data_IF_116537822667
#
_entry.id   IF_116537822667
#
_cell.length_a   1.000
_cell.length_b   1.000
_cell.length_c   1.000
_cell.angle_alpha   90.00
_cell.angle_beta   90.00
_cell.angle_gamma   90.00
#
_symmetry.space_group_name_H-M   'P 1'
#
loop_
_entity.id
_entity.type
_entity.pdbx_description
1 polymer ?
#
# COMPACT_ATOMS: atom_id res chain seq x y z
N UNK A 1 -20.32 -26.01 44.36
CA UNK A 1 -19.69 -26.54 42.80
C UNK A 1 -20.38 -25.74 41.65
N UNK A 2 -19.51 -25.03 40.98
CA UNK A 2 -19.07 -23.81 40.24
C UNK A 2 -17.32 -24.53 39.63
N UNK A 3 -17.28 -24.65 38.54
CA UNK A 3 -15.76 -25.62 38.45
C UNK A 3 -14.84 -24.11 38.14
N UNK A 4 -13.93 -24.50 38.78
CA UNK A 4 -12.63 -23.77 38.61
C UNK A 4 -12.12 -23.32 37.24
N UNK A 5 -12.84 -23.14 36.28
CA UNK A 5 -12.41 -22.44 34.77
C UNK A 5 -12.57 -21.11 34.49
N UNK A 6 -13.07 -20.31 35.01
CA UNK A 6 -13.00 -19.06 34.41
C UNK A 6 -11.65 -18.04 35.27
N UNK A 7 -11.14 -18.50 36.02
CA UNK A 7 -9.89 -18.09 36.38
C UNK A 7 -8.45 -17.86 35.48
N UNK A 8 -8.51 -18.71 35.36
CA UNK A 8 -7.06 -18.94 34.29
C UNK A 8 -7.00 -18.35 33.12
N UNK A 9 -8.40 -17.98 32.29
CA UNK A 9 -8.23 -16.76 31.31
C UNK A 9 -8.54 -14.99 31.47
N UNK A 10 -8.77 -15.06 32.47
CA UNK A 10 -8.62 -13.42 33.62
C UNK A 10 -7.02 -13.44 33.49
N UNK A 11 -6.21 -14.23 34.25
CA UNK A 11 -4.59 -13.53 34.03
C UNK A 11 -3.85 -13.42 33.40
N UNK A 12 -4.08 -14.41 31.95
CA UNK A 12 -3.49 -14.25 30.51
C UNK A 12 -3.77 -13.04 30.25
N UNK A 13 -4.98 -12.21 30.35
CA UNK A 13 -5.37 -10.81 30.01
C UNK A 13 -4.87 -9.70 30.80
N UNK A 14 -3.72 -9.71 31.52
CA UNK A 14 -3.37 -9.07 32.54
C UNK A 14 -1.54 -8.48 32.36
N UNK A 15 -1.32 -8.88 31.40
CA UNK A 15 0.52 -8.55 30.80
C UNK A 15 0.43 -7.50 29.20
N UNK A 16 -0.63 -7.12 28.84
CA UNK A 16 -0.58 -5.95 27.81
C UNK A 16 -1.47 -5.22 27.61
N UNK A 17 -2.25 -4.29 29.16
CA UNK A 17 -2.83 -3.35 29.08
C UNK A 17 -2.12 -1.92 28.42
N UNK A 18 -2.76 -2.21 27.39
CA UNK A 18 -3.07 -0.51 26.43
C UNK A 18 -4.40 -0.78 25.88
N UNK A 19 -5.18 0.04 26.74
CA UNK A 19 -6.63 0.87 26.47
C UNK A 19 -7.47 -0.05 25.40
N UNK A 20 -8.21 -0.74 25.24
CA UNK A 20 -9.23 -1.29 24.36
C UNK A 20 -10.57 -0.48 25.21
N UNK A 21 -11.02 0.44 24.69
CA UNK A 21 -12.89 0.64 24.79
C UNK A 21 -13.34 0.39 23.76
N UNK A 22 -14.75 -0.62 24.34
CA UNK A 22 -15.18 -0.87 23.38
C UNK A 22 -16.45 -0.14 23.39
N UNK A 23 -16.44 0.67 22.63
CA UNK A 23 -18.18 1.73 22.40
C UNK A 23 -18.49 1.62 20.76
N UNK A 24 -19.29 1.07 20.64
CA UNK A 24 -19.94 0.86 19.49
C UNK A 24 -19.34 0.69 18.46
N UNK A 25 -18.77 -0.75 17.67
CA UNK A 25 -18.25 -1.19 16.29
C UNK A 25 -16.88 -0.92 15.87
N UNK A 26 -16.02 -0.47 16.22
CA UNK A 26 -14.73 -0.30 16.40
C UNK A 26 -13.70 -0.15 17.28
N UNK A 27 -12.37 -1.13 16.12
CA UNK A 27 -11.43 -1.88 16.92
C UNK A 27 -10.59 -0.79 16.83
N UNK A 28 -9.93 0.34 17.56
CA UNK A 28 -8.91 1.35 17.13
C UNK A 28 -7.99 1.00 18.16
N UNK A 29 -6.68 1.08 17.33
CA UNK A 29 -5.71 0.58 17.32
C UNK A 29 -4.72 2.13 16.84
N UNK A 30 -4.17 2.74 18.35
CA UNK A 30 -3.61 3.94 18.11
C UNK A 30 -4.54 4.93 17.48
N UNK A 31 -5.21 5.61 17.98
CA UNK A 31 -6.06 6.74 18.23
C UNK A 31 -5.28 7.97 17.05
N UNK A 32 -5.48 8.44 16.08
CA UNK A 32 -6.20 9.58 15.76
C UNK A 32 -6.95 9.49 14.90
N UNK A 33 -8.28 9.98 15.49
CA UNK A 33 -9.33 10.00 14.81
C UNK A 33 -9.46 11.33 13.65
N UNK A 34 -9.64 11.73 12.69
CA UNK A 34 -9.14 12.80 11.93
C UNK A 34 -10.17 13.85 12.73
N UNK A 35 -9.85 14.50 13.33
CA UNK A 35 -10.13 15.82 13.94
C UNK A 35 -10.80 16.49 12.68
N UNK A 36 -12.26 16.32 12.66
CA UNK A 36 -13.28 17.21 11.02
C UNK A 36 -12.80 18.98 11.31
N UNK A 37 -12.56 19.22 12.79
CA UNK A 37 -11.86 21.02 12.73
C UNK A 37 -10.74 20.84 11.79
N UNK A 38 -9.63 19.91 12.09
CA UNK A 38 -8.34 19.73 10.85
C UNK A 38 -8.61 20.07 9.51
N UNK A 39 -10.27 19.19 9.22
CA UNK A 39 -10.88 19.49 7.65
C UNK A 39 -11.66 20.62 7.41
N UNK A 40 -11.98 21.47 8.41
CA UNK A 40 -12.89 22.51 8.00
C UNK A 40 -12.69 23.47 7.07
N UNK A 41 -11.18 23.44 7.18
CA UNK A 41 -10.56 24.48 6.11
C UNK A 41 -10.78 23.93 4.57
N UNK A 42 -11.52 22.54 4.43
CA UNK A 42 -11.20 21.87 2.98
C UNK A 42 -13.25 21.56 2.96
N UNK A 43 -13.99 22.24 2.38
CA UNK A 43 -15.12 22.48 2.03
C UNK A 43 -15.94 20.69 1.63
N UNK A 44 -15.12 20.22 0.68
CA UNK A 44 -15.99 19.24 0.38
C UNK A 44 -15.35 17.79 1.50
N UNK A 45 -14.30 17.90 2.33
CA UNK A 45 -14.28 17.26 3.94
C UNK A 45 -14.63 17.26 5.16
N UNK A 46 -15.78 18.60 5.14
CA UNK A 46 -16.31 19.44 6.13
C UNK A 46 -17.37 18.63 7.24
N UNK A 47 -18.00 17.87 6.75
CA UNK A 47 -18.14 16.74 7.57
C UNK A 47 -18.01 15.65 6.86
N UNK A 48 -18.49 14.73 7.64
CA UNK A 48 -18.45 13.34 7.94
C UNK A 48 -19.45 12.59 6.96
N UNK A 49 -20.74 13.21 6.43
CA UNK A 49 -21.48 12.65 5.25
C UNK A 49 -20.80 13.62 3.69
N UNK A 50 -20.11 14.31 3.45
CA UNK A 50 -19.31 15.47 3.00
C UNK A 50 -18.11 14.14 2.30
N UNK A 51 -17.07 14.00 3.34
CA UNK A 51 -16.08 13.03 3.05
C UNK A 51 -16.76 11.69 2.75
N UNK A 52 -17.91 10.77 3.43
CA UNK A 52 -18.69 9.71 2.90
C UNK A 52 -19.09 9.66 1.19
N UNK A 53 -19.64 10.91 1.30
CA UNK A 53 -20.11 11.25 -0.40
C UNK A 53 -18.77 10.97 -1.54
N UNK A 54 -17.56 11.85 -0.68
CA UNK A 54 -16.68 11.36 -1.94
C UNK A 54 -15.76 10.41 -1.98
N UNK A 55 -15.64 9.60 -0.70
CA UNK A 55 -15.26 8.26 -0.55
C UNK A 55 -16.43 7.07 -1.66
N UNK A 56 -17.26 7.47 -1.44
CA UNK A 56 -18.18 6.56 -1.75
C UNK A 56 -18.08 6.39 -3.38
N UNK A 57 -18.04 8.30 -3.97
CA UNK A 57 -18.10 8.16 -5.22
C UNK A 57 -16.95 7.83 -5.84
N UNK A 58 -15.71 7.98 -5.34
CA UNK A 58 -14.54 7.10 -6.09
C UNK A 58 -14.50 5.90 -5.86
N UNK A 59 -15.12 5.44 -4.59
CA UNK A 59 -14.92 4.10 -4.79
C UNK A 59 -16.01 3.52 -6.08
N UNK A 60 -16.77 4.18 -6.74
CA UNK A 60 -17.40 3.73 -7.85
C UNK A 60 -17.13 3.85 -8.49
N UNK A 61 -15.81 4.89 -9.16
CA UNK A 61 -15.11 4.69 -10.26
C UNK A 61 -14.03 4.09 -10.67
N UNK A 62 -13.16 3.79 -9.27
CA UNK A 62 -12.30 2.62 -9.52
C UNK A 62 -13.35 1.17 -9.69
N UNK A 63 -14.51 0.86 -8.99
CA UNK A 63 -14.73 -0.17 -9.66
C UNK A 63 -15.23 -0.13 -11.19
N UNK A 64 -15.49 0.57 -11.85
CA UNK A 64 -15.79 1.35 -13.45
C UNK A 64 -14.62 0.79 -13.90
N UNK A 65 -13.40 1.62 -13.34
CA UNK A 65 -12.16 1.58 -13.71
C UNK A 65 -11.55 0.02 -13.65
N UNK A 66 -12.35 -1.38 -12.70
CA UNK A 66 -11.91 -2.57 -12.55
C UNK A 66 -12.38 -3.67 -13.96
N UNK A 67 -13.86 -3.00 -14.18
CA UNK A 67 -14.75 -3.52 -15.34
C UNK A 67 -13.74 -3.56 -16.88
N UNK A 68 -12.78 -2.08 -16.65
CA UNK A 68 -12.30 -2.23 -18.01
C UNK A 68 -11.29 -2.94 -17.92
N UNK A 69 -10.37 -2.96 -16.47
CA UNK A 69 -9.56 -3.93 -16.49
C UNK A 69 -9.76 -5.28 -16.15
N UNK A 70 -10.74 -5.67 -16.30
CA UNK A 70 -11.48 -7.47 -16.43
C UNK A 70 -11.66 -7.55 -18.27
N UNK A 71 -12.15 -6.57 -18.44
CA UNK A 71 -12.20 -6.63 -20.17
C UNK A 71 -10.77 -7.05 -20.65
N UNK A 72 -9.84 -5.93 -20.46
CA UNK A 72 -8.30 -5.99 -21.02
C UNK A 72 -7.98 -7.03 -20.49
N UNK A 73 -7.77 -7.82 -19.39
CA UNK A 73 -7.12 -8.79 -18.96
C UNK A 73 -7.54 -10.53 -19.67
N UNK A 74 -8.34 -10.53 -20.71
CA UNK A 74 -9.03 -11.49 -21.00
C UNK A 74 -8.67 -11.49 -22.77
N UNK A 75 -8.14 -10.35 -23.15
CA UNK A 75 -7.92 -9.92 -24.37
C UNK A 75 -6.50 -9.18 -24.65
N UNK A 76 -6.27 -9.53 -25.96
CA UNK A 76 -4.95 -8.87 -26.78
C UNK A 76 -5.22 -7.45 -26.27
N UNK A 77 -3.55 -6.78 -26.10
CA UNK A 77 -3.86 -5.73 -25.64
C UNK A 77 -2.42 -5.02 -26.54
N UNK A 78 -2.51 -3.92 -26.71
CA UNK A 78 -1.66 -2.75 -27.27
C UNK A 78 -0.60 -2.66 -26.84
N UNK A 79 0.76 -3.36 -26.42
CA UNK A 79 1.62 -2.67 -25.07
C UNK A 79 2.91 -2.57 -26.02
N UNK A 80 3.09 -0.72 -25.16
CA UNK A 80 3.90 0.06 -25.77
C UNK A 80 5.44 0.11 -24.03
N UNK A 81 6.32 0.13 -24.78
CA UNK A 81 7.65 -0.07 -23.69
C UNK A 81 7.53 1.95 -23.61
N UNK A 82 7.73 2.21 -22.93
CA UNK A 82 8.16 3.01 -21.62
C UNK A 82 9.43 3.66 -21.66
N UNK A 83 10.11 3.37 -20.81
CA UNK A 83 11.67 3.86 -20.66
C UNK A 83 12.71 2.90 -21.13
N UNK A 84 12.08 1.28 -20.44
CA UNK A 84 12.90 0.25 -20.61
C UNK A 84 12.36 -0.94 -20.88
N UNK A 85 12.88 -2.27 -21.33
CA UNK A 85 11.84 -3.75 -21.56
C UNK A 85 10.65 -3.78 -20.70
N UNK A 86 10.89 -3.89 -19.48
CA UNK A 86 9.99 -3.80 -18.22
C UNK A 86 8.93 -2.91 -17.88
N UNK A 87 9.53 -1.68 -19.01
CA UNK A 87 8.09 -0.44 -18.51
C UNK A 87 7.36 -0.22 -19.42
N UNK A 88 6.06 -1.46 -19.33
CA UNK A 88 5.40 -1.13 -20.29
C UNK A 88 3.70 -0.62 -19.71
N UNK A 89 3.01 -0.07 -20.82
CA UNK A 89 1.85 0.26 -20.79
C UNK A 89 0.89 -0.16 -21.73
N UNK A 90 0.28 -0.58 -21.49
CA UNK A 90 -1.51 -0.80 -22.39
C UNK A 90 -2.49 0.63 -22.40
N UNK A 91 -3.39 0.16 -23.49
CA UNK A 91 -4.55 1.58 -23.39
C UNK A 91 -5.29 0.64 -22.49
N UNK A 92 -5.46 -0.14 -21.72
CA UNK A 92 -6.02 -0.08 -20.83
C UNK A 92 -5.38 0.75 -19.30
N UNK A 93 -4.38 1.31 -19.21
CA UNK A 93 -3.95 1.72 -18.54
C UNK A 93 -4.43 3.07 -18.02
N UNK A 94 -4.06 3.60 -19.96
CA UNK A 94 -4.88 5.41 -19.98
C UNK A 94 -6.62 5.21 -19.74
N UNK A 95 -6.85 4.44 -20.18
CA UNK A 95 -8.65 4.00 -20.21
C UNK A 95 -8.97 4.09 -18.58
N UNK A 96 -8.24 3.25 -18.02
CA UNK A 96 -8.44 4.17 -16.56
C UNK A 96 -8.39 5.21 -16.01
N UNK A 97 -6.95 5.50 -15.94
CA UNK A 97 -6.58 7.17 -15.44
C UNK A 97 -7.71 7.82 -16.51
N UNK A 98 -8.06 8.15 -17.72
CA UNK A 98 -9.10 9.26 -17.88
C UNK A 98 -10.16 8.95 -16.95
N UNK A 99 -10.73 7.88 -17.49
CA UNK A 99 -12.11 7.28 -16.80
C UNK A 99 -12.08 7.79 -15.20
N UNK A 100 -10.86 7.90 -14.31
CA UNK A 100 -10.83 8.01 -12.67
C UNK A 100 -11.13 10.08 -12.85
N UNK A 101 -9.82 10.00 -13.32
CA UNK A 101 -9.46 11.91 -13.58
C UNK A 101 -10.17 12.26 -13.91
N UNK A 102 -11.52 11.68 -15.09
CA UNK A 102 -12.52 13.19 -15.56
C UNK A 102 -13.20 12.89 -14.78
N UNK A 103 -13.84 12.02 -14.24
CA UNK A 103 -15.14 11.35 -13.44
C UNK A 103 -14.97 12.71 -11.97
N UNK A 104 -13.87 12.13 -11.39
CA UNK A 104 -13.25 13.17 -10.31
C UNK A 104 -13.34 14.75 -10.41
N UNK A 105 -12.74 15.28 -11.67
CA UNK A 105 -12.51 16.50 -12.21
C UNK A 105 -13.83 17.46 -12.10
N UNK A 106 -14.85 16.34 -12.86
CA UNK A 106 -16.45 16.87 -13.31
C UNK A 106 -17.31 16.71 -11.65
N UNK A 107 -16.70 16.35 -10.50
CA UNK A 107 -17.69 16.71 -9.70
C UNK A 107 -16.86 17.58 -8.48
N UNK A 108 -14.80 17.55 -8.58
CA UNK A 108 -13.88 18.22 -7.93
C UNK A 108 -12.99 18.93 -8.74
N UNK A 109 -13.56 19.56 -9.16
CA UNK A 109 -13.00 20.87 -10.27
C UNK A 109 -11.41 21.45 -10.17
N UNK A 110 -11.57 21.29 -8.77
CA UNK A 110 -10.13 22.61 -7.75
C UNK A 110 -9.58 21.41 -7.33
N UNK A 111 -9.37 20.02 -7.54
CA UNK A 111 -8.79 19.05 -7.06
C UNK A 111 -7.37 19.42 -8.11
N UNK A 112 -6.20 18.46 -7.44
CA UNK A 112 -4.95 18.13 -7.89
C UNK A 112 -5.05 16.54 -8.48
N UNK A 113 -3.74 16.59 -9.45
CA UNK A 113 -3.80 15.09 -10.02
C UNK A 113 -2.43 14.92 -9.73
N UNK A 114 -1.80 13.42 -9.80
CA UNK A 114 -0.05 13.01 -9.43
C UNK A 114 -0.67 11.70 -10.03
N UNK A 115 -1.03 11.43 -11.13
CA UNK A 115 -0.95 10.25 -11.83
C UNK A 115 0.00 10.26 -12.93
N UNK A 116 0.59 8.06 -13.14
CA UNK A 116 1.51 7.95 -14.01
C UNK A 116 1.58 7.95 -15.24
N UNK A 117 0.16 7.84 -16.13
CA UNK A 117 0.15 7.52 -17.27
C UNK A 117 0.46 9.36 -17.84
N UNK A 118 -0.73 10.30 -17.24
CA UNK A 118 -0.90 11.46 -17.58
C UNK A 118 0.72 12.44 -17.04
N UNK A 119 1.72 11.81 -16.79
CA UNK A 119 2.47 12.08 -16.14
C UNK A 119 2.77 13.43 -15.44
N UNK A 120 1.02 13.42 -14.81
CA UNK A 120 1.02 14.87 -14.16
C UNK A 120 1.61 14.63 -12.87
N UNK A 121 3.02 15.04 -12.80
CA UNK A 121 4.18 15.22 -11.29
C UNK A 121 4.14 17.05 -11.31
N UNK A 122 2.37 17.23 -10.71
CA UNK A 122 1.92 17.85 -9.81
C UNK A 122 3.15 18.28 -8.66
N UNK A 123 3.90 18.98 -8.20
CA UNK A 123 4.35 19.21 -6.96
C UNK A 123 3.07 19.42 -5.67
N UNK A 124 3.10 17.95 -4.67
CA UNK A 124 2.01 17.86 -3.73
C UNK A 124 1.76 18.82 -2.53
N UNK A 125 0.90 19.57 -2.64
CA UNK A 125 0.99 20.99 -2.60
C UNK A 125 -0.24 21.07 -1.19
N UNK A 126 -1.06 21.82 -0.26
CA UNK A 126 -1.83 21.50 0.21
C UNK A 126 -3.21 21.46 0.08
N UNK A 127 -2.92 21.91 -1.12
CA UNK A 127 -5.04 21.52 -1.92
C UNK A 127 -5.17 19.94 -2.40
N UNK A 128 -6.16 19.43 -1.98
CA UNK A 128 -6.67 18.40 -2.03
C UNK A 128 -5.82 17.85 -3.55
N UNK A 129 -5.41 16.29 -3.37
CA UNK A 129 -4.48 15.61 -4.57
C UNK A 129 -4.70 14.58 -4.64
N UNK A 130 -5.66 13.90 -5.86
CA UNK A 130 -5.58 12.98 -5.95
C UNK A 130 -4.12 12.10 -6.62
N UNK A 131 -3.50 10.80 -6.11
CA UNK A 131 -2.46 9.76 -6.51
C UNK A 131 -3.22 8.28 -6.81
N UNK A 132 -2.63 8.70 -8.26
CA UNK A 132 -3.55 7.57 -9.07
C UNK A 132 -2.25 6.64 -9.88
N UNK A 133 -2.47 5.04 -9.53
CA UNK A 133 -1.63 4.41 -10.25
C UNK A 133 -3.08 3.34 -11.07
N UNK A 134 -3.39 3.68 -12.12
CA UNK A 134 -4.65 3.05 -13.30
C UNK A 134 -4.16 1.25 -13.33
N UNK A 135 -2.73 0.71 -13.42
CA UNK A 135 -2.73 -0.43 -12.88
C UNK A 135 -1.36 -0.69 -12.85
N UNK A 136 -1.55 -0.67 -11.46
CA UNK A 136 -0.22 -1.38 -11.13
C UNK A 136 0.27 -2.58 -10.81
N UNK A 137 1.05 -3.24 -11.71
CA UNK A 137 1.75 -4.29 -11.91
C UNK A 137 1.51 -4.55 -13.67
N UNK A 138 1.53 -3.65 -14.23
CA UNK A 138 1.04 -3.85 -15.88
C UNK A 138 2.02 -5.06 -16.52
N UNK A 139 2.66 -5.37 -16.19
CA UNK A 139 3.90 -6.48 -16.30
C UNK A 139 2.87 -8.16 -16.42
N UNK A 140 2.45 -7.91 -14.52
CA UNK A 140 1.69 -8.68 -14.90
C UNK A 140 0.64 -9.28 -16.04
N UNK A 141 0.00 -7.42 -15.94
CA UNK A 141 -1.70 -7.69 -17.12
C UNK A 141 -1.35 -7.72 -18.28
N UNK A 142 -0.17 -7.83 -18.57
CA UNK A 142 0.91 -8.14 -20.47
C UNK A 142 0.42 -9.45 -19.89
N UNK A 143 0.90 -10.14 -19.23
CA UNK A 143 0.82 -11.83 -19.31
C UNK A 143 -0.69 -12.56 -18.25
N UNK A 144 -1.74 -11.82 -18.39
CA UNK A 144 -2.90 -12.04 -17.92
C UNK A 144 -2.57 -13.03 -16.19
N UNK A 145 -1.06 -12.43 -15.58
CA UNK A 145 -1.58 -12.68 -14.21
C UNK A 145 -2.06 -11.68 -13.42
N UNK A 146 -3.17 -12.24 -12.51
CA UNK A 146 -4.18 -11.69 -11.62
C UNK A 146 -3.67 -11.10 -10.61
N UNK A 147 -2.45 -10.98 -10.55
CA UNK A 147 -1.67 -10.07 -9.24
C UNK A 147 -1.08 -8.41 -10.04
N UNK A 148 -2.73 -7.98 -10.02
CA UNK A 148 -2.56 -6.55 -10.53
C UNK A 148 -3.82 -5.75 -9.72
N UNK A 149 -3.62 -4.01 -9.67
CA UNK A 149 -4.34 -3.65 -8.61
C UNK A 149 -4.32 -1.89 -9.68
N UNK A 150 -5.54 -1.60 -8.88
CA UNK A 150 -6.10 0.04 -9.43
C UNK A 150 -5.58 0.71 -8.22
N UNK A 151 -4.71 2.08 -7.62
CA UNK A 151 -4.37 2.43 -6.64
C UNK A 151 -4.92 3.94 -7.04
N UNK A 152 -5.45 4.44 -5.75
CA UNK A 152 -5.94 5.74 -6.06
C UNK A 152 -6.21 5.89 -4.52
N UNK A 153 -5.75 7.11 -4.28
CA UNK A 153 -5.22 8.23 -2.75
C UNK A 153 -5.10 9.41 -3.15
N UNK A 154 -6.19 9.73 -1.31
CA UNK A 154 -6.17 11.04 -1.41
C UNK A 154 -5.13 11.75 -0.68
N UNK A 155 -4.79 13.08 -0.68
CA UNK A 155 -4.20 13.58 -0.24
C UNK A 155 -4.72 15.40 0.55
N UNK A 156 -4.37 15.33 1.11
CA UNK A 156 -4.97 16.71 2.16
C UNK A 156 -4.11 17.50 2.61
N UNK A 157 -3.98 18.91 2.61
CA UNK A 157 -2.79 19.57 3.28
C UNK A 157 -1.51 18.17 3.21
N UNK A 158 -1.14 17.98 2.32
CA UNK A 158 -0.11 17.19 1.94
C UNK A 158 -0.04 15.79 2.69
N UNK A 159 -0.72 15.90 3.36
CA UNK A 159 -1.16 14.22 4.09
C UNK A 159 -2.53 13.50 3.54
N UNK A 160 -1.84 12.25 3.58
CA UNK A 160 -2.98 11.05 3.10
C UNK A 160 -4.12 11.24 3.57
N UNK A 161 -5.28 11.35 3.24
CA UNK A 161 -6.66 11.30 3.92
C UNK A 161 -7.24 9.99 3.55
N UNK A 162 -7.40 9.55 2.11
CA UNK A 162 -7.72 8.10 1.65
C UNK A 162 -7.32 7.28 1.00
N UNK A 163 -7.36 5.83 0.72
CA UNK A 163 -6.70 5.00 0.24
C UNK A 163 -7.90 4.05 -0.53
N UNK A 164 -8.02 3.97 -1.98
CA UNK A 164 -8.75 2.37 -2.48
C UNK A 164 -7.67 1.86 -2.99
N UNK A 165 -7.42 0.63 -3.20
CA UNK A 165 -7.15 -0.54 -3.71
C UNK A 165 -8.10 -1.37 -4.47
N UNK A 166 -8.00 -1.69 -5.79
CA UNK A 166 -8.98 -2.71 -6.16
C UNK A 166 -8.33 -3.53 -7.21
N UNK A 167 -7.72 -5.31 -6.50
CA UNK A 167 -7.26 -6.50 -7.37
C UNK A 167 -8.81 -6.74 -8.03
N UNK A 168 -9.13 -6.21 -9.13
CA UNK A 168 -10.60 -6.58 -10.30
C UNK A 168 -10.57 -8.19 -10.68
N UNK A 169 -9.67 -9.10 -10.21
CA UNK A 169 -9.44 -10.24 -11.12
C UNK A 169 -9.93 -10.88 -9.55
N UNK A 170 -9.58 -10.97 -8.31
CA UNK A 170 -9.98 -11.37 -7.09
C UNK A 170 -11.15 -10.66 -6.80
N UNK A 171 -11.34 -9.70 -6.85
CA UNK A 171 -12.53 -8.97 -6.36
C UNK A 171 -12.16 -8.68 -5.11
N UNK A 172 -11.05 -7.86 -4.45
CA UNK A 172 -10.41 -7.64 -3.91
C UNK A 172 -10.29 -6.28 -3.63
N UNK A 173 -11.50 -4.99 -3.06
CA UNK A 173 -11.28 -3.94 -2.66
C UNK A 173 -10.94 -3.27 -1.16
N UNK A 174 -9.49 -2.87 -1.18
CA UNK A 174 -9.25 -2.35 -0.58
C UNK A 174 -9.25 -1.09 -0.01
N UNK A 175 -9.78 -0.63 1.27
CA UNK A 175 -10.13 0.86 1.48
C UNK A 175 -9.65 1.23 3.25
N UNK A 176 -9.42 2.54 3.01
CA UNK A 176 -8.84 2.92 4.39
C UNK A 176 -9.58 5.02 4.62
N UNK A 177 -9.53 4.86 5.09
CA UNK A 177 -10.03 6.49 5.43
C UNK A 177 -8.99 7.34 7.02
N UNK A 178 -8.17 7.77 7.18
CA UNK A 178 -7.47 8.26 8.29
C UNK A 178 -8.67 8.14 9.16
N UNK A 179 -8.00 7.32 10.64
CA UNK A 179 -8.41 7.47 11.54
C UNK A 179 -9.95 6.01 11.52
N UNK A 180 -10.01 5.94 10.76
CA UNK A 180 -11.33 5.04 11.01
C UNK A 180 -10.85 3.26 10.35
N UNK A 181 -9.44 3.25 10.27
CA UNK A 181 -9.24 1.81 9.79
C UNK A 181 -9.40 1.30 8.44
N UNK A 182 -8.68 0.48 8.11
CA UNK A 182 -8.59 -0.39 6.62
C UNK A 182 -9.31 -1.67 6.97
N UNK A 183 -9.73 -1.58 5.78
CA UNK A 183 -10.81 -2.67 5.16
C UNK A 183 -10.49 -3.16 4.05
N UNK A 184 -10.80 -4.56 4.09
CA UNK A 184 -11.08 -5.36 2.91
C UNK A 184 -12.29 -5.61 2.63
N UNK A 185 -13.21 -5.68 1.18
CA UNK A 185 -14.41 -5.86 1.06
C UNK A 185 -15.30 -5.19 2.08
N UNK A 186 -15.13 -4.21 2.57
CA UNK A 186 -15.76 -3.91 4.07
C UNK A 186 -15.76 -4.71 5.86
N UNK A 187 -14.62 -5.60 5.66
CA UNK A 187 -14.32 -6.22 6.56
C UNK A 187 -13.09 -5.90 7.19
N UNK A 188 -12.90 -5.68 8.33
CA UNK A 188 -11.58 -4.40 8.93
C UNK A 188 -10.41 -5.33 8.80
N UNK A 189 -9.50 -5.07 8.09
CA UNK A 189 -7.93 -5.79 8.56
C UNK A 189 -6.85 -5.51 9.20
N UNK A 190 -5.99 -5.74 9.82
CA UNK A 190 -4.64 -5.76 10.67
C UNK A 190 -3.73 -6.39 9.92
N UNK A 191 -2.02 -5.68 10.22
CA UNK A 191 -1.22 -6.11 10.03
C UNK A 191 -0.58 -7.15 11.12
N UNK A 192 -0.06 -7.85 10.56
CA UNK A 192 0.25 -9.20 11.32
C UNK A 192 1.20 -8.66 12.15
N UNK A 193 1.51 -9.02 13.89
CA UNK A 193 1.38 -9.22 15.29
C UNK A 193 3.40 -10.09 14.91
N UNK A 194 4.05 -10.27 13.93
CA UNK A 194 4.78 -10.76 13.74
C UNK A 194 6.53 -9.78 14.51
N UNK A 195 6.87 -10.44 15.30
CA UNK A 195 8.14 -9.37 15.53
C UNK A 195 9.46 -9.86 15.38
N UNK A 196 10.05 -11.05 15.08
CA UNK A 196 11.34 -11.51 14.80
C UNK A 196 11.03 -11.90 13.06
N UNK A 197 12.59 -11.65 12.48
CA UNK A 197 12.93 -12.03 10.93
C UNK A 197 12.17 -13.83 10.72
N UNK A 198 12.83 -14.21 11.56
CA UNK A 198 12.57 -16.23 11.33
C UNK A 198 11.03 -16.47 11.10
N UNK A 199 10.20 -15.77 11.82
CA UNK A 199 8.94 -16.08 11.85
C UNK A 199 8.00 -15.68 11.07
N UNK A 200 9.16 -14.46 9.87
CA UNK A 200 7.85 -13.91 8.86
C UNK A 200 8.05 -14.39 7.53
N UNK A 201 7.10 -14.13 6.84
CA UNK A 201 6.46 -13.84 5.04
C UNK A 201 6.53 -12.81 4.56
N UNK A 202 7.96 -12.45 4.38
CA UNK A 202 7.92 -10.83 3.73
C UNK A 202 8.24 -10.87 1.51
N UNK A 203 8.02 -9.44 1.54
CA UNK A 203 7.91 -9.38 -0.33
C UNK A 203 9.03 -8.78 -0.83
N UNK A 204 9.89 -8.80 -1.23
CA UNK A 204 10.90 -8.46 -2.19
C UNK A 204 10.86 -8.15 -3.53
N UNK A 205 10.50 -7.22 -4.31
CA UNK A 205 10.91 -7.36 -6.16
C UNK A 205 12.16 -7.38 -6.39
N UNK A 206 12.12 -8.36 -7.21
CA UNK A 206 13.67 -8.32 -7.94
C UNK A 206 13.71 -7.58 -9.45
N UNK A 207 12.63 -6.92 -9.69
CA UNK A 207 12.23 -6.70 -10.93
C UNK A 207 13.51 -5.68 -11.12
N UNK A 208 13.75 -4.90 -10.12
CA UNK A 208 15.20 -3.49 -9.86
C UNK A 208 16.19 -4.52 -10.13
N UNK A 209 16.66 -5.63 -10.30
CA UNK A 209 17.88 -5.84 -10.36
C UNK A 209 18.17 -6.02 -11.74
N UNK A 210 17.49 -5.69 -12.48
CA UNK A 210 17.82 -5.29 -14.24
C UNK A 210 18.76 -4.24 -14.21
N UNK A 211 18.57 -3.29 -13.57
CA UNK A 211 19.51 -2.08 -13.36
C UNK A 211 20.48 -2.76 -12.43
N UNK A 212 21.64 -2.89 -13.36
CA UNK A 212 22.96 -3.10 -13.18
C UNK A 212 23.45 -2.48 -11.41
N UNK A 213 23.44 -0.93 -11.43
CA UNK A 213 23.53 -0.14 -10.28
C UNK A 213 22.70 -0.93 -9.05
N UNK A 214 21.36 -1.64 -9.35
CA UNK A 214 20.90 -2.13 -7.70
C UNK A 214 20.82 -3.02 -7.80
N UNK A 215 20.98 -4.15 -8.90
CA UNK A 215 21.37 -5.96 -8.93
C UNK A 215 22.44 -6.04 -7.27
N UNK A 216 23.33 -5.49 -7.40
CA UNK A 216 23.84 -6.07 -6.07
C UNK A 216 23.28 -6.11 -4.85
N UNK A 217 22.69 -4.64 -4.42
CA UNK A 217 22.00 -4.78 -3.69
C UNK A 217 20.78 -5.07 -3.20
N UNK A 218 19.49 -5.23 -4.03
CA UNK A 218 18.88 -6.08 -4.33
C UNK A 218 18.58 -7.72 -4.12
N UNK A 219 19.67 -8.23 -4.57
CA UNK A 219 20.05 -9.53 -4.82
C UNK A 219 20.84 -9.84 -3.10
N UNK A 220 21.54 -8.76 -3.00
CA UNK A 220 22.61 -9.02 -1.42
C UNK A 220 21.11 -8.84 -0.73
N UNK A 221 20.60 -8.30 -0.44
CA UNK A 221 19.17 -8.26 0.39
C UNK A 221 18.84 -9.23 0.35
N UNK A 222 18.21 -9.75 -0.70
CA UNK A 222 17.62 -11.29 -0.93
C UNK A 222 18.27 -12.54 -0.80
N UNK A 223 19.60 -12.42 -0.33
CA UNK A 223 20.52 -13.69 -0.15
C UNK A 223 20.34 -13.78 1.56
N UNK A 224 20.65 -12.50 1.72
CA UNK A 224 20.75 -12.49 3.34
C UNK A 224 19.61 -12.60 3.71
N UNK A 225 18.48 -12.26 3.83
CA UNK A 225 17.19 -12.77 4.10
C UNK A 225 16.56 -14.02 3.55
N UNK A 226 16.78 -15.04 2.63
CA UNK A 226 16.83 -16.16 2.24
C UNK A 226 16.78 -17.18 3.95
N UNK A 227 17.85 -16.96 4.04
CA UNK A 227 18.27 -17.94 5.17
C UNK A 227 17.84 -17.15 6.98
N UNK A 228 17.01 -15.76 6.96
CA UNK A 228 16.52 -15.49 7.91
C UNK A 228 14.93 -15.61 8.29
N UNK A 229 14.41 -15.69 6.99
CA UNK A 229 12.93 -15.42 7.11
C UNK A 229 12.13 -16.93 6.87
N UNK A 230 10.95 -16.82 7.08
CA UNK A 230 10.49 -18.60 6.55
C UNK A 230 10.09 -18.47 4.82
N UNK A 231 9.94 -17.12 3.95
CA UNK A 231 9.89 -16.90 2.92
C UNK A 231 9.67 -15.51 2.15
N UNK A 232 10.63 -15.52 1.09
CA UNK A 232 9.91 -14.45 0.27
C UNK A 232 9.18 -14.57 -0.70
N UNK A 233 8.66 -13.35 -1.00
CA UNK A 233 7.66 -13.71 -2.54
C UNK A 233 7.91 -12.71 -3.39
N UNK A 234 7.86 -12.56 -4.62
CA UNK A 234 7.81 -11.33 -5.38
C UNK A 234 6.86 -11.28 -6.32
N UNK A 235 5.13 -10.36 -6.15
CA UNK A 235 4.03 -10.54 -6.78
C UNK A 235 4.00 -9.71 -7.94
N UNK A 236 4.82 -8.76 -8.47
CA UNK A 236 5.09 -8.48 -9.08
C UNK A 236 4.20 -7.00 -9.63
N UNK A 237 3.68 -6.68 -8.20
CA UNK A 237 2.78 -5.57 -7.97
C UNK A 237 2.89 -4.76 -6.66
N UNK A 238 3.37 -3.76 -6.73
CA UNK A 238 3.82 -3.37 -4.99
C UNK A 238 2.22 -3.06 -4.72
N UNK A 239 1.43 -2.38 -5.24
CA UNK A 239 0.40 -2.04 -4.64
C UNK A 239 -0.02 -3.21 -3.79
N UNK A 240 -0.42 -4.30 -4.41
CA UNK A 240 -0.95 -5.80 -3.89
C UNK A 240 0.12 -6.22 -2.46
N UNK A 241 1.62 -5.61 -2.50
CA UNK A 241 2.61 -5.94 -1.86
C UNK A 241 2.15 -5.61 -0.31
N UNK A 242 1.68 -3.99 -0.64
CA UNK A 242 1.24 -3.55 0.71
C UNK A 242 -0.23 -3.67 1.36
N UNK A 243 -1.03 -4.31 -0.27
CA UNK A 243 -2.36 -4.82 0.48
C UNK A 243 -2.15 -5.75 1.67
N UNK A 244 -1.36 -6.73 1.43
CA UNK A 244 -0.59 -7.96 1.64
C UNK A 244 -0.25 -7.59 3.04
N UNK A 245 0.60 -6.43 3.19
CA UNK A 245 0.84 -6.38 4.67
C UNK A 245 -0.51 -5.84 5.30
N UNK A 246 -0.69 -4.57 4.83
CA UNK A 246 -2.10 -4.09 5.61
C UNK A 246 -3.02 -4.88 5.89
N UNK A 247 -2.79 -6.72 5.02
CA UNK A 247 -4.26 -7.83 6.14
C UNK A 247 -3.55 -8.50 6.70
N UNK A 248 -2.00 -8.51 6.65
CA UNK A 248 -1.14 -9.60 7.82
C UNK A 248 -0.55 -10.86 6.67
N UNK A 249 -1.04 -10.69 5.88
CA UNK A 249 -1.13 -11.96 4.57
C UNK A 249 0.90 -11.74 4.42
N UNK A 250 1.66 -10.87 4.31
CA UNK A 250 2.80 -10.60 4.40
C UNK A 250 3.08 -9.54 5.66
N UNK A 251 4.34 -9.67 6.23
CA UNK A 251 4.81 -9.40 7.35
C UNK A 251 5.41 -8.42 7.62
N UNK A 252 6.08 -8.37 5.96
CA UNK A 252 7.16 -6.90 5.27
C UNK A 252 7.35 -6.94 4.38
N UNK A 253 7.54 -5.72 3.55
CA UNK A 253 7.40 -5.12 2.31
C UNK A 253 8.65 -4.56 2.16
N UNK A 254 9.59 -4.42 1.25
CA UNK A 254 10.60 -3.31 0.59
C UNK A 254 10.90 -2.96 -0.69
N UNK A 255 10.78 -1.65 -0.86
CA UNK A 255 11.24 -1.54 -2.28
C UNK A 255 11.41 0.28 -2.17
N UNK A 256 12.71 0.39 -3.28
CA UNK A 256 13.14 1.64 -3.56
C UNK A 256 12.71 1.97 -5.15
N UNK A 257 12.86 3.37 -5.05
CA UNK A 257 12.91 3.82 -6.59
C UNK A 257 11.44 4.02 -7.25
N UNK A 258 10.36 3.78 -6.28
CA UNK A 258 9.01 4.05 -6.51
C UNK A 258 8.62 5.76 -6.78
N UNK A 259 7.14 5.90 -7.28
CA UNK A 259 6.56 6.46 -7.64
C UNK A 259 5.83 6.87 -6.36
N UNK A 260 4.86 8.46 -6.44
CA UNK A 260 4.04 8.82 -5.57
C UNK A 260 2.70 7.64 -5.11
N UNK A 261 2.14 7.17 -6.64
CA UNK A 261 1.27 6.48 -6.71
C UNK A 261 1.48 5.40 -6.27
N UNK A 262 2.23 4.62 -6.57
CA UNK A 262 2.86 3.22 -6.03
C UNK A 262 3.00 3.11 -4.67
N UNK A 263 3.01 3.80 -3.80
CA UNK A 263 2.78 4.05 -2.49
C UNK A 263 1.99 4.38 -1.65
N UNK A 264 1.47 5.55 -2.34
CA UNK A 264 0.58 6.60 -1.34
C UNK A 264 -0.94 5.52 -0.67
N UNK A 265 -1.93 5.01 -1.69
CA UNK A 265 -2.88 4.50 -0.88
C UNK A 265 -2.29 3.02 0.04
N UNK A 266 -1.52 2.05 -0.82
CA UNK A 266 -0.73 0.78 0.81
C UNK A 266 -0.09 1.16 1.94
N UNK A 267 0.30 2.85 1.74
CA UNK A 267 0.79 3.43 3.00
C UNK A 267 -0.10 3.43 3.98
N UNK A 268 -1.14 4.35 3.43
CA UNK A 268 -2.50 4.38 4.03
C UNK A 268 -3.12 3.03 5.01
N UNK A 269 -3.13 2.38 3.77
CA UNK A 269 -3.87 1.49 4.44
C UNK A 269 -3.02 0.38 5.41
N UNK A 270 -1.89 0.32 5.32
CA UNK A 270 -0.55 -0.17 6.59
C UNK A 270 -1.02 0.61 7.63
N UNK A 271 -0.85 1.84 7.91
CA UNK A 271 -0.94 2.49 8.70
C UNK A 271 -2.00 2.69 9.66
N UNK A 272 -3.49 2.57 8.80
CA UNK A 272 -4.36 2.67 9.83
C UNK A 272 -4.96 1.18 9.70
N UNK A 273 -4.14 0.03 9.23
CA UNK A 273 -3.98 -1.57 9.70
C UNK A 273 -3.40 -1.67 10.93
N UNK A 274 -2.26 -0.80 11.55
CA UNK A 274 -1.72 -0.55 12.81
C UNK A 274 -0.31 -0.44 12.49
N UNK A 275 0.36 -0.86 11.35
CA UNK A 275 1.38 -1.23 10.70
C UNK A 275 2.82 0.02 10.65
N UNK A 276 3.89 -0.31 10.73
CA UNK A 276 4.61 0.56 10.44
C UNK A 276 5.08 1.06 9.28
N UNK A 277 5.39 2.23 8.59
CA UNK A 277 5.29 2.70 6.82
C UNK A 277 6.82 4.04 7.08
N UNK A 278 7.75 3.53 6.94
CA UNK A 278 9.26 4.54 6.88
C UNK A 278 10.17 4.56 5.77
N UNK A 279 10.78 5.30 5.66
CA UNK A 279 12.05 5.65 5.02
C UNK A 279 12.70 4.03 5.15
N UNK A 280 13.35 3.34 3.74
CA UNK A 280 13.90 1.85 3.91
C UNK A 280 15.57 1.80 4.38
N UNK A 281 16.45 3.15 4.62
CA UNK A 281 17.08 3.89 5.31
C UNK A 281 17.15 4.21 6.57
N UNK A 282 15.86 3.93 6.99
CA UNK A 282 15.35 4.73 8.39
C UNK A 282 15.29 6.07 7.88
N UNK A 283 14.22 6.88 8.99
CA UNK A 283 13.59 8.14 9.01
C UNK A 283 12.16 7.83 8.42
N UNK A 284 11.46 8.87 8.69
CA UNK A 284 9.99 8.92 8.26
C UNK A 284 10.19 9.00 6.34
N UNK A 285 8.67 8.29 6.05
CA UNK A 285 7.72 8.63 4.91
C UNK A 285 7.75 9.72 4.40
N UNK A 286 8.25 10.09 3.14
CA UNK A 286 7.88 11.07 2.61
C UNK A 286 7.12 11.00 1.49
N UNK A 287 5.41 10.95 1.11
CA UNK A 287 4.84 10.75 -0.19
C UNK A 287 5.57 10.77 -1.56
N UNK A 288 6.22 11.84 -1.48
CA UNK A 288 6.68 12.58 -2.43
C UNK A 288 8.44 11.72 -3.20
N UNK A 289 9.20 10.87 -2.04
CA UNK A 289 10.02 10.02 -2.29
C UNK A 289 9.76 8.67 -1.93
N UNK A 290 8.83 8.47 -2.48
CA UNK A 290 8.50 7.34 -2.32
C UNK A 290 9.49 5.83 -2.43
N UNK A 291 10.06 5.95 -1.07
CA UNK A 291 11.19 4.64 -0.81
C UNK A 291 10.49 3.97 0.62
N UNK A 292 10.49 2.81 0.28
CA UNK A 292 9.77 2.40 1.59
C UNK A 292 10.40 0.80 2.15
N UNK A 293 10.37 0.92 3.94
CA UNK A 293 10.21 -0.56 4.19
C UNK A 293 8.98 -0.29 5.24
N UNK A 294 8.05 -1.47 4.75
CA UNK A 294 7.06 -1.51 5.55
C UNK A 294 6.88 -2.48 6.16
N UNK A 295 6.46 -2.82 7.29
CA UNK A 295 6.66 -3.95 8.32
C UNK A 295 4.98 -3.80 9.43
N UNK A 296 4.28 -5.19 9.94
CA UNK A 296 3.16 -4.90 10.86
C UNK A 296 3.60 -5.01 12.13
N UNK A 297 4.83 -4.81 12.29
CA UNK A 297 5.66 -4.35 13.74
C UNK A 297 6.62 -3.39 13.59
N UNK A 298 6.72 -2.87 14.94
CA UNK A 298 8.05 -1.69 14.44
C UNK A 298 9.52 -2.56 15.02
N UNK A 299 9.26 -3.89 15.65
CA UNK A 299 10.81 -5.18 15.96
C UNK A 299 10.74 -5.45 14.56
N UNK A 300 9.98 -6.13 13.55
CA UNK A 300 10.18 -6.48 12.48
C UNK A 300 10.59 -5.35 11.77
N UNK A 301 9.95 -4.19 11.41
CA UNK A 301 10.81 -2.98 10.50
C UNK A 301 12.42 -2.87 11.20
N UNK A 302 12.75 -2.58 12.14
CA UNK A 302 13.94 -2.56 12.96
C UNK A 302 15.03 -3.38 12.49
N UNK A 303 14.44 -4.64 12.42
CA UNK A 303 15.22 -5.86 11.87
C UNK A 303 15.82 -5.98 10.70
N UNK A 304 14.38 -5.66 9.57
CA UNK A 304 14.69 -5.44 8.38
C UNK A 304 15.70 -4.20 8.05
N UNK A 305 15.12 -2.83 8.61
CA UNK A 305 16.04 -1.91 8.55
C UNK A 305 18.01 -2.49 8.92
N UNK A 306 18.21 -2.99 9.87
CA UNK A 306 19.29 -3.68 10.11
C UNK A 306 20.40 -4.79 9.29
N UNK A 307 19.37 -5.43 8.21
CA UNK A 307 19.76 -6.26 7.27
C UNK A 307 19.85 -4.92 6.01
N UNK A 308 18.81 -4.23 5.66
CA UNK A 308 19.79 -3.28 4.81
C UNK A 308 20.87 -2.68 5.02
N UNK A 309 21.37 -1.98 6.29
CA UNK A 309 22.38 -1.53 6.63
C UNK A 309 23.63 -2.47 6.54
N UNK A 310 23.46 -3.67 6.65
CA UNK A 310 24.31 -4.37 6.71
C UNK A 310 24.82 -5.08 5.02
N UNK A 311 23.73 -4.85 3.88
CA UNK A 311 24.35 -5.31 2.60
C UNK A 311 24.27 -3.29 2.09
N UNK A 312 24.25 -2.69 2.47
CA UNK A 312 24.59 -1.12 1.94
C UNK A 312 26.11 -0.80 1.35
N UNK A 313 26.44 -1.45 0.40
CA UNK A 313 27.63 -0.82 -0.58
C UNK A 313 28.33 -1.83 -0.60
N UNK A 314 27.99 -3.17 -0.06
CA UNK A 314 28.52 -4.35 -0.32
C UNK A 314 28.21 -5.40 -1.92
N UNK A 315 29.55 -5.14 -2.69
CA UNK A 315 29.47 -6.32 -4.00
C UNK A 315 29.44 -7.57 -3.05
N UNK A 316 28.02 -8.45 -3.90
CA UNK A 316 28.24 -10.38 -3.71
C UNK A 316 28.84 -10.80 -4.66
N UNK A 317 29.63 -11.19 -4.12
CA UNK A 317 31.11 -12.28 -4.88
C UNK A 317 30.37 -13.51 -4.27
N UNK A 318 29.66 -14.26 -5.42
CA UNK A 318 29.01 -15.26 -5.13
C UNK A 318 30.47 -16.66 -5.23
N UNK A 319 30.57 -17.26 -4.31
CA UNK A 319 31.73 -18.37 -4.98
C UNK A 319 31.69 -19.02 -5.84
N UNK A 320 32.44 -19.39 -6.74
CA UNK A 320 32.35 -19.56 -8.29
C UNK A 320 31.97 -21.27 -7.42
N UNK A 321 30.87 -22.27 -8.40
CA UNK A 321 30.82 -23.40 -8.02
C UNK A 321 32.16 -24.36 -7.94
#
# INVERSE_FOLDING_TARGET
NVPETTNFLLQFLSLTAHFVEVCGTYLVLRGKMVNFEELSGFPDFATEAKLQECFNYVVNLVQKGGSIVEEGFTKTKEVKIKAFAADLVTEYDKRVEDLIIEGIREKYPNHKFIAEESAAKNPLTADPTWIIDPIDGTTNFVHSNPLIAISVALAVDGKLLMAICLNPIHKELYTAIRGRGAFLNGTPIHCSIVTELKNAVISIEVSLAWADRLRDEVIGRTHVLSGRVIGIRSLGSIVLALCYVARGSLDAYQMEYLQPWDIAAGALLIQEAGGVVKNHRGGEYDIMKAQVLVAGTQELYDQMLAVNRECEGKVITFAKP
#
